data_IF_187127054439
#
_entry.id   IF_187127054439
#
_cell.length_a   1.000
_cell.length_b   1.000
_cell.length_c   1.000
_cell.angle_alpha   90.00
_cell.angle_beta   90.00
_cell.angle_gamma   90.00
#
_symmetry.space_group_name_H-M   'P 1'
#
loop_
_entity.id
_entity.type
_entity.pdbx_description
1 polymer ?
#
# COMPACT_ATOMS: atom_id res chain seq x y z
N UNK A 1 -5.97 -13.94 -0.55
CA UNK A 1 -6.65 -12.69 -0.06
C UNK A 1 -7.29 -11.73 -0.29
N UNK A 2 -6.87 -11.04 -1.47
CA UNK A 2 -7.22 -10.32 -2.53
C UNK A 2 -8.73 -10.57 -3.26
N UNK A 3 -9.43 -11.06 -2.71
CA UNK A 3 -11.12 -11.63 -3.94
C UNK A 3 -10.43 -13.18 -4.64
N UNK A 4 -9.85 -13.54 -4.18
CA UNK A 4 -8.92 -15.25 -4.44
C UNK A 4 -10.23 -16.05 -3.78
N UNK A 5 -10.92 -16.58 -5.17
CA UNK A 5 -11.63 -17.63 -4.51
C UNK A 5 -11.40 -18.98 -4.71
N UNK A 6 -12.27 -19.90 -4.14
CA UNK A 6 -11.75 -21.35 -3.81
C UNK A 6 -10.99 -22.04 -5.06
N UNK A 7 -11.62 -21.80 -5.94
CA UNK A 7 -11.36 -22.53 -7.19
C UNK A 7 -9.99 -21.79 -7.86
N UNK A 8 -9.41 -20.50 -7.61
CA UNK A 8 -7.69 -20.24 -7.77
C UNK A 8 -7.00 -21.15 -6.70
N UNK A 9 -7.76 -20.60 -5.40
CA UNK A 9 -6.87 -21.78 -4.43
C UNK A 9 -6.65 -22.90 -5.10
N UNK A 10 -7.11 -23.79 -5.24
CA UNK A 10 -7.42 -25.06 -5.16
C UNK A 10 -6.16 -24.99 -6.42
N UNK A 11 -6.23 -24.36 -7.62
CA UNK A 11 -5.01 -23.98 -8.57
C UNK A 11 -3.44 -24.11 -7.93
N UNK A 12 -3.78 -23.38 -7.06
CA UNK A 12 -2.18 -22.64 -6.43
C UNK A 12 -1.85 -23.96 -5.39
N UNK A 13 -2.55 -24.42 -4.36
CA UNK A 13 -2.58 -25.23 -3.46
C UNK A 13 -2.22 -26.65 -4.06
N UNK A 14 -2.77 -27.03 -5.48
CA UNK A 14 -3.15 -28.70 -5.79
C UNK A 14 -4.48 -28.86 -5.13
N UNK A 15 -4.59 -30.34 -5.23
CA UNK A 15 -5.36 -30.98 -4.59
C UNK A 15 -6.82 -31.28 -4.62
N UNK A 16 -7.92 -31.49 -3.99
CA UNK A 16 -9.46 -31.33 -4.47
C UNK A 16 -10.24 -29.90 -3.99
N UNK A 17 -11.71 -29.68 -4.80
CA UNK A 17 -12.20 -28.56 -4.38
C UNK A 17 -12.45 -28.35 -2.76
N UNK A 18 -12.61 -29.77 -2.18
CA UNK A 18 -13.04 -29.69 -0.67
C UNK A 18 -12.04 -29.31 0.47
N UNK A 19 -10.83 -29.69 0.06
CA UNK A 19 -9.74 -29.61 0.63
C UNK A 19 -9.72 -27.74 0.40
N UNK A 20 -9.42 -27.00 -0.69
CA UNK A 20 -9.56 -25.75 -0.76
C UNK A 20 -10.55 -24.75 -0.47
N UNK A 21 -12.21 -26.08 -0.03
CA UNK A 21 -12.92 -24.89 0.52
C UNK A 21 -12.99 -25.30 2.02
N UNK A 22 -12.31 -26.14 2.58
CA UNK A 22 -11.85 -25.98 3.97
C UNK A 22 -11.04 -25.56 4.43
N UNK A 23 -9.95 -25.21 3.68
CA UNK A 23 -8.56 -23.88 3.85
C UNK A 23 -9.18 -22.79 3.81
N UNK A 24 -9.98 -22.28 2.77
CA UNK A 24 -10.19 -21.04 2.52
C UNK A 24 -11.78 -20.69 3.81
N UNK A 25 -12.38 -21.44 4.16
CA UNK A 25 -13.57 -21.52 5.44
C UNK A 25 -12.51 -20.64 7.01
N UNK A 26 -11.76 -21.81 6.81
CA UNK A 26 -10.47 -22.06 8.69
C UNK A 26 -9.86 -20.99 8.15
N UNK A 27 -9.16 -20.42 6.93
CA UNK A 27 -9.16 -18.95 7.09
C UNK A 27 -9.69 -17.72 7.28
N UNK A 28 -10.76 -17.52 6.80
CA UNK A 28 -11.50 -16.67 6.92
C UNK A 28 -12.39 -16.56 8.83
N UNK A 29 -12.93 -18.19 8.97
CA UNK A 29 -12.94 -18.29 10.12
C UNK A 29 -11.40 -17.32 11.36
N UNK A 30 -10.56 -17.66 11.26
CA UNK A 30 -9.58 -17.33 11.90
C UNK A 30 -9.11 -15.93 11.98
N UNK A 31 -9.51 -15.19 10.56
CA UNK A 31 -9.26 -14.02 10.14
C UNK A 31 -10.34 -13.04 10.02
N UNK A 32 -11.29 -13.35 11.22
CA UNK A 32 -12.74 -12.18 10.73
C UNK A 32 -13.09 -11.39 10.36
N UNK A 33 -11.83 -10.55 11.08
CA UNK A 33 -12.04 -8.95 10.93
C UNK A 33 -11.78 -8.73 9.11
N UNK A 34 -10.78 -9.79 8.97
CA UNK A 34 -10.52 -9.93 7.45
C UNK A 34 -12.10 -9.61 6.35
N UNK A 35 -12.23 -11.00 6.43
CA UNK A 35 -13.84 -11.36 6.13
C UNK A 35 -14.86 -10.06 6.02
N UNK A 36 -14.98 -9.90 7.65
CA UNK A 36 -15.97 -8.44 7.97
C UNK A 36 -15.47 -7.50 6.71
N UNK A 37 -14.42 -7.12 6.74
CA UNK A 37 -13.45 -6.11 5.59
C UNK A 37 -13.89 -6.11 4.52
N UNK A 38 -13.61 -6.98 4.09
CA UNK A 38 -14.15 -7.28 2.48
C UNK A 38 -15.51 -7.47 2.03
N UNK A 39 -16.46 -7.93 2.93
CA UNK A 39 -17.69 -7.84 2.86
C UNK A 39 -18.39 -6.22 2.77
N UNK A 40 -18.05 -5.59 3.65
CA UNK A 40 -17.77 -4.18 3.77
C UNK A 40 -17.86 -3.11 2.94
N UNK A 41 -16.38 -3.32 2.19
CA UNK A 41 -15.93 -3.27 1.28
C UNK A 41 -16.67 -3.11 -0.60
N UNK A 42 -17.59 -4.39 -0.20
CA UNK A 42 -17.92 -4.65 -1.61
C UNK A 42 -19.23 -3.80 -1.17
N UNK A 43 -20.02 -4.45 -0.16
CA UNK A 43 -21.50 -3.49 0.15
C UNK A 43 -21.27 -2.18 0.05
N UNK A 44 -20.22 -1.21 0.84
CA UNK A 44 -19.67 0.07 0.35
C UNK A 44 -19.73 0.53 -1.22
N UNK A 45 -19.03 -0.45 -1.91
CA UNK A 45 -19.10 0.09 -3.04
C UNK A 45 -20.05 -0.30 -3.98
N UNK A 46 -20.71 -1.08 -3.84
CA UNK A 46 -22.35 -1.54 -4.66
C UNK A 46 -23.07 -0.19 -4.51
N UNK A 47 -22.90 0.12 -3.55
CA UNK A 47 -23.99 1.64 -2.62
C UNK A 47 -23.40 2.17 -3.45
N UNK A 48 -22.16 3.18 -3.26
CA UNK A 48 -21.88 4.08 -3.45
C UNK A 48 -21.06 4.14 -4.93
N UNK A 49 -21.18 3.50 -5.81
CA UNK A 49 -20.38 3.35 -7.06
C UNK A 49 -18.66 3.72 -6.46
N UNK A 50 -18.14 3.71 -5.70
CA UNK A 50 -16.63 3.97 -5.29
C UNK A 50 -16.07 3.44 -4.04
N UNK A 51 -14.80 3.69 -3.82
CA UNK A 51 -14.24 3.30 -2.90
C UNK A 51 -13.38 4.23 -2.51
N UNK A 52 -12.91 4.40 -1.46
CA UNK A 52 -11.67 5.60 -0.76
C UNK A 52 -10.22 4.98 0.16
N UNK A 53 -9.35 5.66 -0.31
CA UNK A 53 -8.47 5.20 0.70
C UNK A 53 -8.36 5.56 1.95
N UNK A 54 -7.44 5.53 2.72
CA UNK A 54 -7.50 5.75 4.17
C UNK A 54 -7.77 7.47 4.23
N UNK A 55 -6.88 8.17 3.15
CA UNK A 55 -6.64 9.79 2.85
C UNK A 55 -7.70 9.99 2.09
N UNK A 56 -8.95 9.42 2.03
CA UNK A 56 -10.20 9.81 0.96
C UNK A 56 -9.88 10.12 -0.13
N UNK A 57 -8.85 9.64 -0.84
CA UNK A 57 -8.64 9.17 -2.52
C UNK A 57 -10.02 8.37 -3.01
N UNK A 58 -10.85 8.50 -3.72
CA UNK A 58 -12.11 7.83 -4.09
C UNK A 58 -11.09 7.17 -5.75
N UNK A 59 -12.00 6.01 -5.66
CA UNK A 59 -11.70 5.02 -6.81
C UNK A 59 -13.32 4.97 -7.32
N UNK A 60 -13.78 5.19 -8.52
CA UNK A 60 -15.12 4.77 -9.27
C UNK A 60 -14.89 3.22 -9.29
N UNK A 61 -16.30 2.75 -9.63
CA UNK A 61 -16.45 1.30 -9.80
C UNK A 61 -17.66 1.51 -10.34
N UNK A 62 -17.85 2.00 -11.85
CA UNK A 62 -19.07 1.70 -12.19
C UNK A 62 -19.84 0.06 -12.76
N UNK A 63 -19.06 -0.41 -12.44
CA UNK A 63 -19.53 -1.72 -13.25
C UNK A 63 -19.71 -2.96 -11.91
N UNK A 64 -19.73 -2.27 -10.85
CA UNK A 64 -19.69 -2.70 -9.44
C UNK A 64 -21.19 -3.97 -9.74
N UNK A 65 -22.07 -3.19 -10.05
CA UNK A 65 -23.68 -4.00 -9.89
C UNK A 65 -23.52 -4.21 -10.88
N UNK A 66 -22.90 -4.47 -11.79
CA UNK A 66 -23.03 -5.12 -13.58
C UNK A 66 -24.21 -6.24 -13.41
N UNK A 67 -24.93 -6.82 -14.27
CA UNK A 67 -25.18 -7.98 -14.61
C UNK A 67 -24.06 -8.67 -15.44
N UNK A 68 -23.66 -8.60 -15.84
CA UNK A 68 -22.19 -10.12 -16.46
C UNK A 68 -21.65 -9.94 -15.32
N UNK A 69 -21.81 -11.11 -14.68
CA UNK A 69 -21.02 -11.93 -13.59
C UNK A 69 -19.73 -11.47 -13.76
N UNK A 70 -18.28 -11.69 -14.71
CA UNK A 70 -17.69 -11.30 -15.46
C UNK A 70 -17.03 -10.25 -14.36
N UNK A 71 -18.10 -9.22 -15.21
CA UNK A 71 -17.47 -7.56 -14.77
C UNK A 71 -17.59 -7.17 -13.66
N UNK A 72 -18.75 -7.58 -12.69
CA UNK A 72 -18.97 -7.95 -11.05
C UNK A 72 -18.52 -8.15 -10.65
N UNK A 73 -17.59 -9.64 -10.47
CA UNK A 73 -16.40 -10.19 -10.03
C UNK A 73 -14.88 -9.41 -10.22
N UNK A 74 -14.97 -9.08 -11.27
CA UNK A 74 -13.59 -8.57 -10.96
C UNK A 74 -13.72 -6.60 -10.95
N UNK A 75 -14.64 -6.30 -10.57
CA UNK A 75 -15.15 -4.86 -10.29
C UNK A 75 -14.84 -4.93 -8.55
N UNK A 76 -15.43 -6.53 -7.89
CA UNK A 76 -15.03 -6.72 -6.78
C UNK A 76 -14.37 -7.00 -6.19
N UNK A 77 -13.15 -7.99 -6.77
CA UNK A 77 -11.87 -7.92 -6.89
C UNK A 77 -11.36 -6.74 -6.73
N UNK A 78 -11.35 -6.00 -7.74
CA UNK A 78 -10.32 -4.95 -7.63
C UNK A 78 -10.78 -3.80 -6.27
N UNK A 79 -12.22 -3.75 -6.16
CA UNK A 79 -12.52 -2.60 -5.12
C UNK A 79 -12.02 -2.86 -3.52
N UNK A 80 -11.84 -4.31 -3.49
CA UNK A 80 -11.54 -4.82 -1.93
C UNK A 80 -10.01 -4.59 -2.05
N UNK A 81 -9.25 -4.32 -2.76
CA UNK A 81 -8.09 -4.22 -3.14
C UNK A 81 -7.32 -2.70 -2.68
N UNK A 82 -8.71 -1.82 -3.55
CA UNK A 82 -8.17 -0.60 -3.91
C UNK A 82 -8.01 0.45 -2.75
N UNK A 83 -8.53 0.35 -1.63
CA UNK A 83 -8.32 1.39 -0.66
C UNK A 83 -6.96 1.00 0.51
N UNK A 84 -6.47 -0.42 0.37
CA UNK A 84 -5.20 -0.95 0.64
C UNK A 84 -3.90 -0.67 -0.11
N UNK A 85 -4.12 -1.13 -1.13
CA UNK A 85 -3.19 -0.08 -2.54
C UNK A 85 -2.83 0.97 -2.63
N UNK A 86 -4.69 1.74 -2.47
CA UNK A 86 -4.22 3.01 -3.03
C UNK A 86 -3.64 4.67 -1.95
N UNK A 87 -3.78 3.77 -0.20
CA UNK A 87 -2.98 3.70 1.00
C UNK A 87 -1.83 3.76 0.84
N UNK A 88 -1.25 2.40 0.62
CA UNK A 88 0.05 1.71 0.81
C UNK A 88 1.02 2.30 -0.51
N UNK A 89 0.84 2.59 -1.61
CA UNK A 89 1.38 2.43 -2.42
C UNK A 89 1.18 3.83 -3.08
N UNK A 90 0.74 4.64 -2.93
CA UNK A 90 0.19 6.13 -3.71
C UNK A 90 0.10 6.94 -2.56
N UNK A 91 -0.44 6.90 -1.55
CA UNK A 91 -0.90 8.19 -0.67
C UNK A 91 0.43 8.10 0.20
N UNK A 92 0.94 7.14 0.95
CA UNK A 92 1.99 7.06 1.45
C UNK A 92 3.15 7.84 1.11
N UNK A 93 3.55 7.26 -0.41
CA UNK A 93 4.57 7.24 -0.64
C UNK A 93 4.78 9.06 -1.53
N UNK A 94 3.90 9.56 -1.47
CA UNK A 94 3.74 10.91 -1.96
C UNK A 94 3.77 12.12 -0.90
N UNK A 95 3.22 11.27 0.46
CA UNK A 95 3.17 12.18 1.72
C UNK A 95 4.64 11.80 2.21
N UNK A 96 5.05 10.92 2.29
CA UNK A 96 6.69 10.94 2.53
C UNK A 96 7.94 11.33 1.46
N UNK A 97 7.53 11.46 0.30
CA UNK A 97 8.23 12.61 -0.53
C UNK A 97 8.15 13.50 0.02
N UNK A 98 7.03 14.41 0.10
CA UNK A 98 6.80 15.86 0.65
C UNK A 98 7.21 15.90 2.08
N UNK A 99 7.40 14.98 2.84
CA UNK A 99 8.01 15.43 4.43
C UNK A 99 9.44 15.25 4.78
N UNK A 100 10.13 14.00 3.51
CA UNK A 100 11.35 14.03 3.33
C UNK A 100 11.86 15.22 2.91
N UNK A 101 11.13 16.01 1.34
CA UNK A 101 11.41 17.27 1.21
C UNK A 101 11.61 18.75 2.20
N UNK A 102 10.76 18.51 2.81
CA UNK A 102 10.25 19.37 4.04
C UNK A 102 11.42 19.75 4.68
N UNK A 103 11.32 18.41 5.34
CA UNK A 103 12.59 18.08 6.33
C UNK A 103 14.06 18.46 5.85
N UNK A 104 14.12 18.10 4.26
CA UNK A 104 15.87 18.05 4.10
C UNK A 104 16.13 19.35 3.55
N UNK A 105 15.24 20.59 3.41
CA UNK A 105 15.34 21.96 3.26
C UNK A 105 15.18 22.79 4.50
N UNK A 106 14.65 22.33 5.49
CA UNK A 106 14.80 22.66 7.23
C UNK A 106 16.25 22.22 7.77
N UNK A 107 16.76 21.62 7.16
CA UNK A 107 18.24 21.16 7.23
C UNK A 107 19.43 21.66 6.54
N UNK A 108 18.64 22.70 5.59
CA UNK A 108 19.55 22.56 4.43
C UNK A 108 20.52 21.99 3.76
N UNK A 109 19.89 21.11 3.36
CA UNK A 109 20.23 20.11 3.13
C UNK A 109 19.49 19.76 0.94
N UNK A 110 18.88 20.24 0.98
CA UNK A 110 18.06 20.26 -0.54
C UNK A 110 19.05 20.16 -1.46
N UNK A 111 20.26 20.97 -1.41
CA UNK A 111 21.27 21.72 -2.60
C UNK A 111 22.31 19.85 -2.62
N UNK A 112 21.83 19.47 -1.06
CA UNK A 112 23.37 18.07 -1.03
C UNK A 112 22.36 16.96 -1.16
N UNK A 113 21.20 16.98 -1.51
CA UNK A 113 20.20 15.28 -1.38
C UNK A 113 18.87 15.43 -2.34
N UNK A 114 19.27 14.67 -3.53
CA UNK A 114 17.81 14.74 -4.05
C UNK A 114 17.22 13.44 -4.59
N UNK A 115 16.00 13.50 -4.70
CA UNK A 115 14.98 12.62 -5.03
C UNK A 115 15.03 12.50 -6.59
N UNK A 116 15.65 11.02 -7.04
CA UNK A 116 15.60 11.41 -8.76
C UNK A 116 14.82 10.09 -8.75
N UNK A 117 14.58 8.82 -8.17
CA UNK A 117 13.40 7.93 -8.94
C UNK A 117 12.87 8.00 -7.75
N UNK A 118 11.40 7.26 -8.07
CA UNK A 118 10.38 6.55 -7.43
C UNK A 118 10.37 5.32 -8.14
N UNK A 119 10.35 4.11 -7.61
CA UNK A 119 10.25 2.67 -8.42
C UNK A 119 9.00 2.00 -7.49
N UNK A 120 7.63 2.18 -7.27
CA UNK A 120 6.68 1.61 -6.48
C UNK A 120 6.53 2.43 -5.27
N UNK A 121 6.98 1.44 -4.30
CA UNK A 121 7.73 1.70 -2.53
C UNK A 121 8.95 2.14 -2.68
N UNK A 122 9.79 2.11 -3.09
CA UNK A 122 10.93 2.77 -3.04
C UNK A 122 11.47 3.80 -3.32
N UNK A 123 12.50 4.66 -3.02
CA UNK A 123 12.78 6.03 -3.17
C UNK A 123 14.26 6.55 -3.18
N UNK A 124 14.58 6.60 -4.26
CA UNK A 124 16.19 6.36 -4.42
C UNK A 124 16.76 8.56 -4.85
N UNK A 125 17.68 8.53 -3.80
CA UNK A 125 17.97 9.61 -3.78
C UNK A 125 19.41 9.90 -4.54
N UNK A 126 20.14 10.93 -5.01
CA UNK A 126 21.59 11.04 -4.92
C UNK A 126 21.63 12.03 -3.64
N UNK A 127 22.42 11.53 -3.34
CA UNK A 127 23.27 11.94 -2.02
C UNK A 127 24.60 12.69 -1.98
N UNK A 128 24.91 14.02 -1.25
CA UNK A 128 26.95 14.12 -1.16
C UNK A 128 27.40 13.10 -0.35
N UNK A 129 28.39 12.29 -0.33
CA UNK A 129 29.26 11.63 0.60
C UNK A 129 29.08 12.60 2.10
N UNK A 130 29.22 13.40 1.92
CA UNK A 130 29.37 14.46 3.58
C UNK A 130 28.48 14.74 4.48
N UNK A 131 27.09 14.56 3.69
CA UNK A 131 25.49 14.30 4.64
C UNK A 131 24.95 13.46 4.23
N UNK A 132 25.66 11.99 3.95
CA UNK A 132 24.57 10.83 3.51
C UNK A 132 24.12 10.41 4.96
N UNK A 133 24.73 10.17 6.39
CA UNK A 133 23.90 9.55 7.09
C UNK A 133 23.50 10.74 7.86
N UNK A 134 23.64 12.01 7.98
CA UNK A 134 22.20 12.82 8.05
C UNK A 134 20.62 13.24 7.24
N UNK A 135 21.00 12.46 5.90
CA UNK A 135 20.05 12.49 4.92
C UNK A 135 19.11 11.57 5.28
N UNK A 136 20.34 10.19 5.27
CA UNK A 136 19.39 9.00 5.80
C UNK A 136 18.27 9.23 7.30
N UNK A 137 19.12 9.81 8.05
CA UNK A 137 18.33 9.71 9.08
C UNK A 137 17.02 10.60 8.73
N UNK A 138 17.10 11.41 7.78
CA UNK A 138 16.02 12.31 7.79
C UNK A 138 14.51 11.36 7.10
N UNK A 139 15.40 11.68 5.81
CA UNK A 139 14.45 10.47 4.62
C UNK A 139 14.00 9.35 5.38
N UNK A 140 14.49 8.04 6.33
CA UNK A 140 13.73 7.21 7.00
C UNK A 140 12.65 7.78 8.21
N UNK A 141 13.48 8.57 8.45
CA UNK A 141 12.27 9.21 9.94
C UNK A 141 10.98 10.10 9.06
N UNK A 142 11.20 10.16 7.67
CA UNK A 142 10.17 11.57 7.15
C UNK A 142 8.79 9.86 6.51
N UNK A 143 9.83 9.05 6.27
CA UNK A 143 8.90 8.12 5.61
C UNK A 143 8.28 7.12 6.38
N UNK A 144 8.86 6.57 7.31
CA UNK A 144 7.83 6.04 9.04
C UNK A 144 6.99 6.62 9.54
N UNK A 145 7.21 7.49 9.44
CA UNK A 145 6.66 8.90 10.03
C UNK A 145 5.36 8.93 9.63
N UNK A 146 4.71 9.21 8.46
CA UNK A 146 3.98 9.31 7.27
C UNK A 146 2.89 9.37 8.15
N UNK A 147 2.20 8.58 8.74
CA UNK A 147 0.79 8.08 8.76
C UNK A 147 0.70 9.13 10.19
N UNK A 148 1.61 9.23 11.54
CA UNK A 148 1.62 10.23 11.99
C UNK A 148 1.47 11.90 11.77
N UNK A 149 2.44 12.11 11.14
CA UNK A 149 2.76 13.18 10.95
C UNK A 149 1.89 13.89 9.52
N UNK A 150 1.13 12.84 8.65
CA UNK A 150 -0.16 13.51 7.88
C UNK A 150 -1.20 13.95 8.91
N UNK A 151 -2.47 14.49 8.63
CA UNK A 151 -3.66 15.38 8.64
C UNK A 151 -4.23 14.43 9.51
N UNK A 152 -4.48 13.16 9.62
CA UNK A 152 -5.30 11.89 10.29
C UNK A 152 -4.39 11.54 11.35
N UNK A 153 -2.99 11.92 12.01
CA UNK A 153 -2.62 12.11 12.92
C UNK A 153 -2.76 10.13 13.55
N UNK A 154 -2.77 8.97 12.23
CA UNK A 154 -3.05 8.04 12.37
C UNK A 154 -1.71 7.56 13.46
N UNK A 155 -2.23 6.72 14.26
CA UNK A 155 -1.66 5.52 15.03
C UNK A 155 -1.26 4.85 15.15
N UNK A 156 -0.43 3.48 14.76
CA UNK A 156 -0.56 2.42 14.16
C UNK A 156 0.35 1.49 15.04
N UNK A 157 -0.13 0.49 15.82
CA UNK A 157 0.80 -0.62 16.38
C UNK A 157 1.66 -1.42 15.65
N UNK A 158 1.39 -1.45 13.93
CA UNK A 158 2.11 -1.93 13.13
C UNK A 158 3.25 -1.15 12.36
N UNK A 159 3.93 -1.11 12.17
CA UNK A 159 5.66 0.43 12.30
C UNK A 159 5.46 -0.01 10.71
N UNK A 160 5.89 1.28 10.19
CA UNK A 160 5.93 1.43 8.91
C UNK A 160 8.17 1.33 9.23
N UNK A 161 8.38 0.17 8.05
CA UNK A 161 10.12 0.05 8.09
C UNK A 161 10.55 0.35 7.07
N UNK A 162 11.71 1.25 7.07
CA UNK A 162 11.83 1.62 5.75
C UNK A 162 13.65 0.45 6.33
N UNK A 163 13.84 -0.20 4.83
CA UNK A 163 15.35 -0.35 4.62
C UNK A 163 16.32 0.76 3.91
N UNK A 164 17.35 1.04 4.26
CA UNK A 164 18.25 1.84 3.42
C UNK A 164 19.78 1.16 3.09
N UNK A 165 19.85 1.22 2.06
CA UNK A 165 20.88 0.87 0.90
C UNK A 165 21.78 2.13 0.59
N UNK A 166 23.02 2.36 0.49
CA UNK A 166 24.04 2.94 -0.39
C UNK A 166 24.99 2.63 -1.22
N UNK A 167 25.40 2.98 -2.22
CA UNK A 167 26.01 2.60 -2.93
C UNK A 167 27.20 3.54 -4.22
N UNK A 168 27.93 3.29 -4.54
CA UNK A 168 28.22 4.43 -5.26
C UNK A 168 27.59 4.54 -6.62
N UNK A 169 26.67 3.76 -7.03
CA UNK A 169 26.19 3.69 -8.49
C UNK A 169 24.22 2.60 -7.94
N UNK A 170 23.46 2.90 -9.03
CA UNK A 170 22.21 2.11 -8.63
C UNK A 170 22.58 0.66 -8.71
N UNK A 171 23.40 0.18 -9.44
CA UNK A 171 23.63 -1.06 -9.51
C UNK A 171 23.96 -1.94 -7.94
N UNK A 172 24.46 -1.43 -7.43
CA UNK A 172 24.80 -1.25 -5.65
C UNK A 172 23.94 -1.29 -5.13
N UNK A 173 23.04 -0.67 -5.01
CA UNK A 173 21.71 -0.51 -4.40
C UNK A 173 20.81 -1.40 -4.31
N UNK A 174 20.95 -2.43 -4.11
CA UNK A 174 20.13 -3.81 -3.81
C UNK A 174 19.60 -4.52 -2.76
#
# INVERSE_FOLDING_TARGET
IYGMGVSALRKNLGGTREEAQTFYNNYFNQFSGVRDYLENIKSFAEKNLYVETLFGRKRNFPNINSRIPFLKSMAERTATNAPIQGTATADIIKLAIRFAHEDLNKENLANKAHLVLQIHDELVYEIKEEVLEKAEKIIKNAMEGVLFRSYLHYKTDIPLEVHFSSGDNFGEVK
#
